data_IF_853147615319
#
_entry.id   IF_853147615319
#
_cell.length_a   1.000
_cell.length_b   1.000
_cell.length_c   1.000
_cell.angle_alpha   90.00
_cell.angle_beta   90.00
_cell.angle_gamma   90.00
#
_symmetry.space_group_name_H-M   'P 1'
#
loop_
_entity.id
_entity.type
_entity.pdbx_description
1 polymer ?
#
# COMPACT_ATOMS: atom_id res chain seq x y z
N UNK A 1 5.76 29.05 14.40
CA UNK A 1 6.21 28.00 14.89
C UNK A 1 6.27 26.98 14.14
N UNK A 2 7.70 26.01 14.39
CA UNK A 2 7.76 25.21 13.24
C UNK A 2 7.04 24.20 12.83
N UNK A 3 7.19 23.62 11.84
CA UNK A 3 5.94 22.45 11.79
C UNK A 3 6.38 21.24 12.24
N UNK A 4 5.62 20.72 13.08
CA UNK A 4 5.60 19.74 13.89
C UNK A 4 5.41 17.99 12.70
N UNK A 5 6.11 17.04 12.99
CA UNK A 5 5.98 16.17 12.43
C UNK A 5 6.15 15.18 13.59
N UNK A 6 5.75 13.96 13.13
CA UNK A 6 6.19 12.88 14.16
C UNK A 6 6.27 11.64 13.40
N UNK A 7 7.11 11.01 14.00
CA UNK A 7 7.93 9.74 13.38
C UNK A 7 6.93 8.67 14.34
N UNK A 8 6.23 7.68 13.38
CA UNK A 8 6.25 6.65 14.51
C UNK A 8 7.15 5.70 13.14
N UNK A 9 7.56 4.62 14.22
CA UNK A 9 8.33 3.26 14.03
C UNK A 9 8.02 2.06 13.88
N UNK A 10 8.36 0.96 13.38
CA UNK A 10 7.53 -0.33 13.43
C UNK A 10 8.48 -1.22 12.65
N UNK A 11 9.85 -0.90 12.69
CA UNK A 11 11.09 -1.70 12.64
C UNK A 11 11.72 -1.51 11.51
N UNK A 12 11.53 -2.48 10.93
CA UNK A 12 11.83 -2.67 8.84
C UNK A 12 13.92 -2.46 9.07
N UNK A 13 14.53 -2.87 7.55
CA UNK A 13 16.11 -2.72 7.38
C UNK A 13 15.98 -0.99 8.17
N UNK A 14 15.72 -0.13 8.07
CA UNK A 14 16.05 1.41 8.21
C UNK A 14 16.46 1.06 9.61
N UNK A 15 16.27 0.16 10.50
CA UNK A 15 16.27 -0.15 12.03
C UNK A 15 17.50 -0.57 12.20
N UNK A 16 18.53 -1.65 10.88
CA UNK A 16 19.72 -2.39 10.99
C UNK A 16 20.52 -2.16 10.79
N UNK A 17 21.32 -2.91 10.97
CA UNK A 17 23.09 -2.76 11.00
C UNK A 17 23.43 -4.19 10.58
N UNK A 18 24.37 -4.39 9.41
CA UNK A 18 25.16 -5.05 9.14
C UNK A 18 26.13 -5.48 10.26
N UNK A 19 26.07 -6.85 10.99
CA UNK A 19 27.70 -7.35 11.82
C UNK A 19 28.52 -8.19 10.68
N UNK A 20 29.66 -8.24 11.38
CA UNK A 20 30.90 -8.47 10.37
C UNK A 20 30.91 -10.16 9.52
N UNK A 21 29.42 -10.69 10.21
CA UNK A 21 29.25 -12.15 9.12
C UNK A 21 28.09 -11.50 7.85
N UNK A 22 28.40 -10.49 7.49
CA UNK A 22 27.41 -9.92 6.53
C UNK A 22 26.03 -10.03 7.00
N UNK A 23 25.38 -10.34 8.32
CA UNK A 23 23.82 -10.75 8.80
C UNK A 23 23.17 -9.23 9.28
N UNK A 24 22.46 -8.59 9.03
CA UNK A 24 21.31 -7.98 9.21
C UNK A 24 20.87 -7.77 10.45
N UNK A 25 21.55 -7.32 11.55
CA UNK A 25 20.58 -6.88 13.08
C UNK A 25 19.90 -5.66 12.81
N UNK A 26 18.16 -6.27 13.78
CA UNK A 26 17.90 -4.73 14.47
C UNK A 26 18.37 -4.61 15.31
N UNK A 27 18.98 -3.84 15.45
CA UNK A 27 19.43 -3.43 16.72
C UNK A 27 20.38 -1.64 16.64
N UNK A 28 19.63 -0.96 15.15
CA UNK A 28 20.22 0.54 14.95
C UNK A 28 18.70 1.29 15.29
N UNK A 29 18.81 2.54 15.97
CA UNK A 29 17.77 3.68 16.33
C UNK A 29 17.91 4.66 14.98
N UNK A 30 16.98 4.91 14.19
CA UNK A 30 16.76 5.45 13.26
C UNK A 30 17.11 7.04 13.50
N UNK A 31 16.70 7.54 14.87
CA UNK A 31 16.80 9.16 15.80
C UNK A 31 18.17 9.21 15.24
N UNK A 32 19.23 8.69 15.56
CA UNK A 32 20.89 8.98 15.41
C UNK A 32 20.52 9.50 13.74
N UNK A 33 19.96 9.14 12.75
CA UNK A 33 20.32 9.61 11.33
C UNK A 33 19.69 11.01 11.44
N UNK A 34 19.35 11.30 12.14
CA UNK A 34 18.51 12.74 11.87
C UNK A 34 19.82 13.80 12.09
N UNK A 35 20.55 13.77 13.22
CA UNK A 35 21.83 14.66 13.23
C UNK A 35 22.67 14.59 12.00
N UNK A 36 22.10 13.97 11.08
CA UNK A 36 23.05 14.05 9.40
C UNK A 36 22.12 14.21 8.41
N UNK A 37 21.09 14.65 8.83
CA UNK A 37 20.07 14.92 7.65
C UNK A 37 20.37 16.16 7.81
N UNK A 38 20.66 16.92 7.27
CA UNK A 38 20.31 18.86 6.41
C UNK A 38 18.53 19.00 6.33
N UNK A 39 18.07 18.94 7.65
CA UNK A 39 16.67 18.95 7.44
C UNK A 39 16.07 20.68 7.34
N UNK A 40 15.19 20.91 6.94
CA UNK A 40 14.42 22.08 7.07
C UNK A 40 14.17 22.14 8.90
N UNK A 41 13.57 23.49 8.66
CA UNK A 41 13.20 23.74 10.08
C UNK A 41 11.88 23.19 10.66
N UNK A 42 12.11 22.10 10.95
CA UNK A 42 11.02 20.77 11.37
C UNK A 42 11.20 20.49 12.94
N UNK A 43 9.99 20.02 13.88
CA UNK A 43 9.83 19.98 15.28
C UNK A 43 9.53 18.45 14.87
N UNK A 44 10.41 17.30 14.91
CA UNK A 44 10.31 15.98 15.46
C UNK A 44 10.09 15.83 16.28
N UNK A 45 9.34 14.88 16.22
CA UNK A 45 8.14 13.64 17.97
C UNK A 45 8.77 12.21 17.48
N UNK A 46 9.56 11.49 17.92
CA UNK A 46 9.41 10.22 17.49
C UNK A 46 8.75 9.26 18.63
N UNK A 47 7.91 8.00 18.14
CA UNK A 47 7.62 6.97 18.52
C UNK A 47 7.68 5.76 17.94
N UNK A 48 7.72 4.61 19.10
CA UNK A 48 8.00 3.60 18.65
C UNK A 48 6.91 2.93 18.74
N UNK A 49 6.46 2.10 18.14
CA UNK A 49 5.05 1.56 17.95
C UNK A 49 5.12 0.13 18.35
N UNK A 50 6.06 -0.58 17.42
CA UNK A 50 6.17 -2.24 17.56
C UNK A 50 7.95 -1.96 16.90
N UNK A 51 8.40 -3.54 17.12
CA UNK A 51 9.69 -3.64 16.43
C UNK A 51 9.86 -4.97 15.41
N UNK A 52 9.36 -4.47 14.25
CA UNK A 52 9.36 -6.24 13.30
C UNK A 52 10.09 -6.10 12.40
N UNK A 53 10.49 -6.92 11.49
CA UNK A 53 10.64 -7.52 10.41
C UNK A 53 9.49 -7.17 9.23
N UNK A 54 9.19 -6.70 8.01
CA UNK A 54 7.93 -6.37 7.12
C UNK A 54 7.37 -7.63 6.82
N UNK A 55 8.04 -8.60 6.78
CA UNK A 55 7.86 -10.31 6.54
C UNK A 55 6.97 -10.36 7.58
N UNK A 56 6.73 -10.04 9.26
CA UNK A 56 5.83 -10.70 10.23
C UNK A 56 4.66 -9.62 10.27
N UNK A 57 4.77 -8.63 9.12
CA UNK A 57 3.68 -7.82 9.89
C UNK A 57 2.00 -8.75 9.22
N UNK A 58 1.54 -8.73 10.03
CA UNK A 58 0.27 -9.34 10.01
C UNK A 58 -1.05 -8.19 10.10
N UNK A 59 -2.23 -8.52 9.66
CA UNK A 59 -3.55 -7.30 9.73
C UNK A 59 -3.80 -6.64 11.16
N UNK A 60 -3.44 -7.58 12.15
CA UNK A 60 -3.74 -7.02 13.51
C UNK A 60 -2.72 -5.81 14.08
N UNK A 61 -0.85 -5.65 13.08
CA UNK A 61 -0.40 -4.64 13.27
C UNK A 61 -1.03 -3.78 12.24
N UNK A 62 -1.67 -3.80 11.19
CA UNK A 62 -1.88 -2.28 10.57
C UNK A 62 -3.32 -1.82 11.40
N UNK A 63 -3.65 -2.60 12.24
CA UNK A 63 -5.13 -2.14 13.16
C UNK A 63 -4.21 -1.01 14.47
N UNK A 64 -2.86 -1.99 15.31
CA UNK A 64 -2.35 -0.82 16.14
C UNK A 64 -1.38 0.06 15.46
N UNK A 65 -1.03 0.02 13.81
CA UNK A 65 -0.68 1.36 13.23
C UNK A 65 -1.77 2.34 12.72
N UNK A 66 -2.78 2.09 12.70
CA UNK A 66 -4.02 3.00 12.29
C UNK A 66 -4.60 3.70 13.63
N UNK A 67 -4.22 2.78 14.87
CA UNK A 67 -4.83 3.91 16.09
C UNK A 67 -3.48 4.32 16.49
N UNK A 68 -2.50 4.18 15.94
CA UNK A 68 -0.80 5.05 16.28
C UNK A 68 -1.55 5.88 15.66
N UNK A 69 -1.59 5.88 14.60
CA UNK A 69 -1.68 7.19 13.30
C UNK A 69 -2.58 8.12 13.65
N UNK A 70 -4.00 7.45 14.16
CA UNK A 70 -5.23 8.59 14.58
C UNK A 70 -4.52 9.26 15.91
N UNK A 71 -3.72 8.50 16.98
CA UNK A 71 -3.76 9.50 17.86
C UNK A 71 -2.69 10.66 17.84
N UNK A 72 -1.96 10.22 16.66
CA UNK A 72 -0.70 11.44 16.18
C UNK A 72 -1.52 12.34 15.17
N UNK A 73 -2.03 12.26 14.39
CA UNK A 73 -3.52 13.20 13.75
C UNK A 73 -4.13 14.18 14.81
N UNK A 74 -5.01 13.51 15.99
CA UNK A 74 -5.79 14.50 16.84
C UNK A 74 -4.11 15.59 17.63
N UNK A 75 -2.87 15.24 17.98
CA UNK A 75 -1.97 16.53 18.40
C UNK A 75 -1.91 17.11 17.14
N UNK A 76 -2.62 16.89 15.99
CA UNK A 76 -2.73 18.32 14.99
C UNK A 76 -0.85 18.51 14.54
N UNK A 77 -0.38 17.57 13.98
CA UNK A 77 1.05 18.10 13.50
C UNK A 77 0.66 18.14 12.24
N UNK A 78 2.00 18.36 11.40
CA UNK A 78 1.94 18.65 9.79
C UNK A 78 1.58 18.03 8.98
N UNK A 79 2.49 16.86 9.38
CA UNK A 79 2.26 15.41 8.59
C UNK A 79 3.06 14.03 9.88
N UNK A 80 2.82 13.30 9.29
CA UNK A 80 2.97 11.71 10.10
C UNK A 80 4.04 10.96 9.23
N UNK A 81 5.19 10.55 9.40
CA UNK A 81 6.23 9.64 8.60
C UNK A 81 5.95 8.14 9.87
N UNK A 82 5.89 7.86 8.77
CA UNK A 82 6.49 6.03 9.26
C UNK A 82 7.26 4.99 8.68
N UNK A 83 8.39 4.93 9.57
CA UNK A 83 9.23 4.07 9.70
C UNK A 83 8.72 2.45 9.30
N UNK A 84 9.06 1.67 7.80
CA UNK A 84 8.32 0.46 8.12
C UNK A 84 9.80 -0.41 7.42
N UNK A 85 9.65 -1.85 7.46
CA UNK A 85 10.17 -2.42 6.26
C UNK A 85 9.38 -2.26 5.01
N UNK A 86 10.31 -2.66 4.13
CA UNK A 86 10.00 -2.57 2.82
C UNK A 86 9.37 -4.05 1.71
N UNK A 87 9.25 -5.13 2.38
CA UNK A 87 8.89 -6.34 2.12
C UNK A 87 6.78 -5.46 1.73
N UNK A 88 6.26 -5.78 3.09
CA UNK A 88 4.78 -5.79 3.01
C UNK A 88 5.05 -3.83 3.00
N UNK A 89 5.47 -2.97 2.95
CA UNK A 89 4.94 -1.57 2.85
C UNK A 89 3.63 -1.08 1.99
N UNK A 90 3.42 -1.75 1.03
CA UNK A 90 2.73 -1.78 0.26
C UNK A 90 0.98 -1.91 0.69
N UNK A 91 1.27 -3.09 1.18
CA UNK A 91 0.14 -4.13 1.70
C UNK A 91 -0.32 -2.80 2.79
N UNK A 92 0.92 -2.28 4.13
CA UNK A 92 0.34 -1.35 5.11
C UNK A 92 -0.30 0.11 4.48
N UNK A 93 0.07 0.34 3.57
CA UNK A 93 -0.19 1.94 2.72
C UNK A 93 -1.39 1.73 2.49
N UNK A 94 -1.66 0.61 1.64
CA UNK A 94 -2.98 -0.06 1.47
C UNK A 94 -4.08 -0.16 2.66
N UNK A 95 -3.71 -0.57 3.40
CA UNK A 95 -5.03 -0.97 4.23
C UNK A 95 -4.97 0.39 5.45
N UNK A 96 -3.53 0.92 5.49
CA UNK A 96 -4.34 2.77 6.34
C UNK A 96 -5.05 3.65 5.31
N UNK A 97 -4.55 3.18 3.94
CA UNK A 97 -5.59 3.78 3.11
C UNK A 97 -6.87 3.82 3.00
N UNK A 98 -7.29 2.64 3.25
CA UNK A 98 -8.75 2.24 3.87
C UNK A 98 -9.32 2.65 5.10
N UNK A 99 -8.37 2.23 6.52
CA UNK A 99 -8.59 2.28 7.96
C UNK A 99 -9.05 3.40 7.97
N UNK A 100 -7.86 4.85 7.43
CA UNK A 100 -7.99 6.27 8.16
C UNK A 100 -8.82 7.14 6.92
N UNK A 101 -9.90 7.43 7.14
CA UNK A 101 -10.74 8.28 6.22
C UNK A 101 -10.99 9.23 6.84
N UNK A 102 -11.11 10.62 5.68
CA UNK A 102 -10.89 12.05 6.18
C UNK A 102 -9.42 12.32 7.03
N UNK A 103 -8.13 11.94 6.48
CA UNK A 103 -7.25 12.59 7.06
C UNK A 103 -6.96 13.76 6.83
N UNK A 104 -6.67 14.79 7.85
CA UNK A 104 -6.38 16.46 7.68
C UNK A 104 -4.87 15.92 7.51
N UNK A 105 -3.78 15.75 7.40
CA UNK A 105 -2.55 15.50 7.33
C UNK A 105 -2.22 14.32 6.29
N UNK A 106 -1.03 14.51 6.12
CA UNK A 106 -0.36 13.56 5.40
C UNK A 106 0.39 12.30 5.87
N UNK A 107 -0.05 10.96 5.60
CA UNK A 107 0.97 10.11 6.10
C UNK A 107 1.38 9.57 5.38
N UNK A 108 2.88 9.68 5.82
CA UNK A 108 4.05 9.55 4.77
C UNK A 108 5.01 8.33 5.11
N UNK A 109 4.88 6.93 4.51
CA UNK A 109 5.88 6.07 4.59
C UNK A 109 6.87 5.68 4.10
N UNK A 110 7.98 5.21 4.56
CA UNK A 110 9.50 5.30 3.97
C UNK A 110 10.46 4.13 4.99
N UNK A 111 10.97 3.97 4.51
CA UNK A 111 12.30 2.74 4.95
C UNK A 111 13.66 2.71 4.57
N UNK A 112 14.56 1.71 4.16
CA UNK A 112 15.61 1.41 3.55
C UNK A 112 15.56 0.26 2.63
N UNK A 113 16.56 -0.31 1.81
CA UNK A 113 16.53 -1.14 1.17
C UNK A 113 18.32 -1.60 1.97
N UNK A 114 18.65 -0.52 1.93
CA UNK A 114 20.29 -0.71 2.47
C UNK A 114 20.24 -0.59 4.40
N UNK A 115 20.35 -1.66 5.20
CA UNK A 115 20.40 -1.32 6.63
C UNK A 115 20.71 0.01 6.72
N UNK A 116 20.07 0.23 7.61
CA UNK A 116 20.31 1.97 8.28
C UNK A 116 21.48 2.14 9.17
N UNK A 117 22.32 1.94 9.96
CA UNK A 117 23.64 1.62 10.54
C UNK A 117 25.08 1.54 9.36
N UNK A 118 24.58 0.89 7.85
CA UNK A 118 25.64 0.52 7.09
C UNK A 118 25.92 1.77 6.42
N UNK A 119 27.27 2.02 6.16
CA UNK A 119 27.72 2.97 4.71
C UNK A 119 27.19 3.05 3.80
N UNK A 120 26.72 3.76 2.86
CA UNK A 120 25.94 3.98 1.64
C UNK A 120 24.46 3.71 1.97
N UNK A 121 23.44 3.99 2.91
CA UNK A 121 22.39 3.22 2.90
C UNK A 121 21.40 4.48 2.39
N UNK A 122 20.82 3.96 1.81
CA UNK A 122 19.54 5.10 1.59
C UNK A 122 18.61 5.30 2.59
N UNK A 123 18.74 4.67 3.90
CA UNK A 123 18.14 5.38 4.90
C UNK A 123 17.91 6.80 5.34
N UNK A 124 19.16 8.11 4.98
CA UNK A 124 18.95 9.00 5.05
C UNK A 124 18.51 9.86 3.98
N UNK A 125 18.54 9.70 2.66
CA UNK A 125 17.73 10.31 1.68
C UNK A 125 16.50 9.93 2.00
N UNK A 126 15.85 8.79 2.08
CA UNK A 126 14.77 8.44 2.19
C UNK A 126 13.79 8.94 3.69
N UNK A 127 14.42 8.80 4.29
CA UNK A 127 14.06 9.44 5.89
C UNK A 127 13.44 11.34 5.57
N UNK A 128 14.88 11.64 5.19
CA UNK A 128 14.50 13.23 4.72
C UNK A 128 13.88 13.72 3.62
N UNK A 129 13.83 13.01 3.04
CA UNK A 129 12.46 13.31 1.49
C UNK A 129 10.70 12.95 1.92
N UNK A 130 11.16 11.62 2.86
CA UNK A 130 9.42 11.84 3.76
C UNK A 130 9.58 12.35 4.95
N UNK A 131 10.15 13.46 5.04
CA UNK A 131 10.14 14.18 6.22
C UNK A 131 9.84 15.24 5.50
N UNK A 132 10.27 16.06 4.72
CA UNK A 132 10.40 17.42 3.67
C UNK A 132 8.49 17.55 2.97
N UNK A 133 8.01 15.83 2.53
CA UNK A 133 7.27 15.73 2.01
C UNK A 133 5.80 15.86 3.09
N UNK A 134 5.98 15.47 4.41
CA UNK A 134 5.19 15.49 5.31
C UNK A 134 5.29 16.66 5.92
N UNK A 135 6.12 17.51 6.01
CA UNK A 135 6.01 19.32 6.31
C UNK A 135 5.22 19.61 5.38
N UNK A 136 5.16 19.74 3.64
CA UNK A 136 5.50 20.73 2.61
C UNK A 136 3.90 20.66 2.20
N UNK A 137 3.68 19.33 1.71
CA UNK A 137 2.70 18.93 1.22
C UNK A 137 1.36 19.49 1.28
N UNK A 138 0.13 19.97 0.72
CA UNK A 138 -0.49 20.40 1.00
C UNK A 138 -1.89 19.22 0.79
N UNK A 139 -1.49 18.21 0.65
CA UNK A 139 -2.56 17.22 0.43
C UNK A 139 -2.68 16.20 1.68
N UNK A 140 -3.39 14.83 1.59
CA UNK A 140 -3.74 14.72 2.84
C UNK A 140 -4.23 12.84 2.68
N UNK A 141 -3.13 12.57 2.07
CA UNK A 141 -3.23 11.17 1.72
C UNK A 141 -2.30 9.91 2.61
N UNK A 142 -2.48 8.87 2.36
CA UNK A 142 -1.30 7.79 2.94
C UNK A 142 -0.44 7.87 1.41
N UNK A 143 0.91 7.96 1.73
CA UNK A 143 1.44 7.70 0.45
C UNK A 143 3.11 7.21 0.96
N UNK A 144 3.89 6.48 -0.22
CA UNK A 144 4.91 6.23 0.33
C UNK A 144 6.03 7.39 -0.56
N UNK A 145 6.99 7.79 0.11
CA UNK A 145 7.90 8.49 -0.26
C UNK A 145 9.14 7.44 -0.30
N UNK A 146 9.77 7.02 -1.40
CA UNK A 146 11.30 6.17 -1.70
C UNK A 146 11.92 6.74 -3.12
N UNK A 147 13.33 6.05 -3.10
CA UNK A 147 14.52 6.40 -4.17
C UNK A 147 13.51 6.55 -5.02
N UNK A 148 13.61 7.19 -6.03
CA UNK A 148 12.85 7.28 -7.43
C UNK A 148 14.18 6.85 -8.85
N UNK A 149 15.51 6.79 -8.24
CA UNK A 149 16.48 6.01 -8.98
C UNK A 149 17.56 5.44 -8.15
N UNK A 150 18.20 4.72 -9.04
CA UNK A 150 19.39 4.55 -8.60
C UNK A 150 20.42 5.28 -7.90
N UNK A 151 20.54 6.35 -8.02
CA UNK A 151 21.41 7.28 -8.38
C UNK A 151 20.95 8.56 -6.95
N UNK A 152 19.90 8.08 -6.48
CA UNK A 152 18.96 8.52 -5.16
C UNK A 152 19.69 10.34 -5.60
N UNK A 153 19.02 10.01 -6.76
CA UNK A 153 19.06 12.18 -6.73
C UNK A 153 17.85 12.57 -6.85
N UNK A 154 16.54 11.74 -6.71
CA UNK A 154 15.22 12.32 -6.05
C UNK A 154 15.02 11.22 -4.95
N UNK A 155 13.41 11.52 -4.48
CA UNK A 155 12.37 10.97 -4.04
C UNK A 155 10.93 10.70 -4.81
N UNK A 156 10.61 9.52 -5.39
CA UNK A 156 9.14 9.53 -5.98
C UNK A 156 8.40 9.38 -4.66
N UNK A 157 7.10 10.49 -4.94
CA UNK A 157 5.89 10.20 -3.90
C UNK A 157 5.07 9.38 -4.56
N UNK A 158 4.35 8.29 -4.10
CA UNK A 158 3.63 7.50 -4.87
C UNK A 158 2.12 7.20 -4.01
N UNK A 159 1.15 7.17 -4.16
CA UNK A 159 -0.14 7.23 -3.56
C UNK A 159 0.14 5.26 -3.17
N UNK A 160 -0.62 5.38 -1.67
CA UNK A 160 -0.32 4.34 -0.73
C UNK A 160 -1.00 3.09 -1.60
N UNK A 161 -2.20 3.54 -1.98
CA UNK A 161 -3.01 2.09 -2.58
C UNK A 161 -2.57 1.63 -3.92
N UNK A 162 -1.47 2.68 -4.58
CA UNK A 162 -0.96 2.34 -5.83
C UNK A 162 -0.06 2.01 -6.12
N UNK A 163 0.82 2.15 -4.74
CA UNK A 163 2.48 1.02 -5.08
C UNK A 163 2.31 0.17 -4.65
N UNK A 164 3.22 -0.39 -5.35
CA UNK A 164 3.80 -2.00 -5.34
C UNK A 164 5.53 -1.83 -5.45
N UNK A 165 5.76 -2.87 -4.58
CA UNK A 165 7.37 -2.97 -4.54
C UNK A 165 7.42 -4.48 -5.66
N UNK A 166 8.43 -3.34 -6.82
CA UNK A 166 8.62 -4.29 -8.13
C UNK A 166 10.08 -4.80 -8.25
N UNK A 167 11.15 -4.24 -7.18
CA UNK A 167 12.08 -4.83 -7.30
C UNK A 167 12.77 -5.78 -5.64
N UNK A 168 13.02 -7.02 -5.70
CA UNK A 168 13.86 -7.34 -4.31
C UNK A 168 14.82 -6.80 -3.93
N UNK A 169 15.70 -5.84 -4.02
CA UNK A 169 16.74 -5.34 -3.83
C UNK A 169 17.81 -3.98 -4.42
N UNK A 170 16.82 -3.28 -5.62
CA UNK A 170 17.67 -2.26 -5.68
C UNK A 170 16.85 -1.42 -4.99
N UNK A 171 17.23 -0.04 -4.70
CA UNK A 171 17.04 1.63 -4.05
C UNK A 171 15.58 2.02 -4.24
N UNK A 172 15.06 1.65 -5.75
CA UNK A 172 14.52 2.66 -6.37
C UNK A 172 12.74 1.19 -6.61
N UNK A 173 12.91 0.91 -5.68
CA UNK A 173 12.41 -0.64 -5.35
C UNK A 173 10.88 -0.15 -4.90
N UNK A 174 10.30 1.02 -5.60
CA UNK A 174 8.79 0.97 -5.34
C UNK A 174 8.64 1.69 -7.08
N UNK A 175 7.49 1.47 -7.24
CA UNK A 175 6.57 1.70 -8.36
C UNK A 175 4.97 2.05 -8.49
N UNK A 176 4.59 3.18 -8.23
CA UNK A 176 3.15 3.65 -9.13
C UNK A 176 2.49 2.69 -10.07
N UNK A 177 1.40 1.98 -9.89
CA UNK A 177 1.14 1.23 -10.99
C UNK A 177 -0.43 1.58 -11.34
N UNK A 178 0.04 1.72 -12.59
CA UNK A 178 -1.57 2.41 -13.40
C UNK A 178 -1.72 3.83 -13.31
N UNK A 179 -1.26 4.79 -12.56
CA UNK A 179 -1.29 6.13 -12.43
C UNK A 179 0.15 6.25 -12.11
N UNK A 180 0.11 7.83 -13.18
CA UNK A 180 1.25 8.63 -12.58
C UNK A 180 1.61 8.59 -11.30
N UNK A 181 2.82 8.74 -10.37
CA UNK A 181 3.14 8.93 -8.95
C UNK A 181 2.79 10.69 -9.00
N UNK A 182 2.19 10.70 -7.51
CA UNK A 182 2.03 12.21 -7.07
C UNK A 182 2.62 12.96 -6.83
N UNK A 183 4.05 13.02 -7.22
CA UNK A 183 5.09 13.51 -7.51
C UNK A 183 6.33 13.01 -7.16
N UNK A 184 7.89 14.19 -7.21
CA UNK A 184 8.87 14.21 -7.07
C UNK A 184 9.67 15.20 -5.63
N UNK A 185 10.34 14.48 -5.13
CA UNK A 185 11.11 15.52 -4.00
C UNK A 185 12.65 15.72 -3.82
N UNK A 186 13.02 16.79 -4.63
CA UNK A 186 14.65 16.65 -4.33
C UNK A 186 15.15 17.69 -3.37
N UNK A 187 15.77 17.59 -2.78
CA UNK A 187 16.20 18.52 -1.36
C UNK A 187 14.87 19.28 -0.89
N UNK A 188 14.72 20.15 -1.35
CA UNK A 188 13.33 20.92 -0.25
C UNK A 188 12.21 21.02 -1.29
N UNK A 189 12.46 21.09 -2.62
CA UNK A 189 12.10 21.22 -3.94
C UNK A 189 10.78 20.01 -3.92
N UNK A 190 9.57 20.10 -4.02
CA UNK A 190 8.87 19.23 -4.63
C UNK A 190 7.99 19.56 -5.53
N UNK A 191 7.81 18.45 -6.70
CA UNK A 191 7.23 18.70 -8.24
C UNK A 191 6.07 17.83 -8.24
N UNK A 192 4.84 18.23 -8.32
CA UNK A 192 3.69 17.34 -9.01
C UNK A 192 3.20 17.31 -10.11
N UNK A 193 3.03 15.82 -10.10
CA UNK A 193 2.61 15.41 -11.13
C UNK A 193 1.46 15.51 -11.92
N UNK A 194 0.36 16.77 -11.36
CA UNK A 194 -0.60 16.86 -12.29
C UNK A 194 -2.07 15.18 -11.61
N UNK A 195 -1.97 15.23 -10.87
CA UNK A 195 -2.34 13.82 -10.02
C UNK A 195 -3.05 14.50 -9.17
N UNK A 196 -4.83 14.36 -9.44
CA UNK A 196 -5.46 14.80 -8.32
C UNK A 196 -5.19 13.95 -7.32
N UNK A 197 -4.97 14.99 -5.86
CA UNK A 197 -5.03 14.59 -4.38
C UNK A 197 -5.93 14.98 -3.77
N UNK A 198 -6.12 14.28 -2.56
CA UNK A 198 -7.32 15.10 -1.46
C UNK A 198 -6.68 15.80 -0.96
N UNK A 199 -7.39 17.01 -0.78
CA UNK A 199 -7.10 18.12 -0.04
C UNK A 199 -7.09 17.13 1.98
N UNK A 200 -6.36 18.51 2.38
CA UNK A 200 -6.21 18.82 4.11
C UNK A 200 -7.78 18.85 4.08
N UNK A 201 -8.25 18.56 5.47
CA UNK A 201 -9.78 18.61 5.93
C UNK A 201 -9.22 18.69 7.33
N UNK A 202 -10.83 19.66 7.56
CA UNK A 202 -10.83 19.68 9.45
C UNK A 202 -11.69 18.79 9.76
N UNK A 203 -12.41 18.02 8.79
CA UNK A 203 -13.30 16.76 9.33
C UNK A 203 -12.80 16.22 10.13
N UNK A 204 -13.32 15.56 11.32
CA UNK A 204 -12.66 14.56 12.32
C UNK A 204 -12.68 13.04 11.59
N UNK A 205 -11.28 12.92 11.47
CA UNK A 205 -10.81 11.27 11.56
C UNK A 205 -11.77 10.68 11.41
N UNK A 206 -12.42 9.56 10.64
CA UNK A 206 -13.19 8.13 10.94
C UNK A 206 -12.10 7.20 10.71
N UNK A 207 -12.07 6.11 11.63
CA UNK A 207 -11.09 4.65 11.56
C UNK A 207 -12.52 3.82 11.06
N UNK A 208 -11.95 2.73 10.51
CA UNK A 208 -12.50 1.61 10.62
C UNK A 208 -11.18 0.41 9.88
N UNK A 209 -11.29 -0.43 11.38
CA UNK A 209 -10.52 -1.11 11.15
C UNK A 209 -10.54 -2.91 10.77
N UNK A 210 -11.96 -3.24 11.10
CA UNK A 210 -11.86 -4.28 10.66
C UNK A 210 -11.55 -4.73 9.61
N UNK A 211 -11.16 -6.02 9.49
CA UNK A 211 -10.39 -6.87 8.59
C UNK A 211 -11.20 -8.03 8.65
N UNK A 212 -11.46 -8.67 7.26
CA UNK A 212 -11.32 -10.34 7.39
C UNK A 212 -10.19 -10.87 7.07
N UNK A 213 -9.68 -11.84 7.87
CA UNK A 213 -8.21 -12.49 7.37
C UNK A 213 -7.90 -13.55 6.70
N UNK A 214 -9.48 -13.81 6.48
CA UNK A 214 -9.60 -15.41 5.70
C UNK A 214 -9.92 -14.77 3.75
N UNK A 215 -9.61 -13.96 3.43
CA UNK A 215 -9.62 -13.24 1.77
C UNK A 215 -8.47 -13.77 1.77
N UNK A 216 -8.63 -14.35 0.54
CA UNK A 216 -6.99 -14.92 -0.25
C UNK A 216 -6.60 -14.49 -1.15
N UNK A 217 -5.25 -14.27 -2.06
CA UNK A 217 -5.16 -13.88 -3.52
C UNK A 217 -4.51 -15.08 -4.35
N UNK A 218 -5.10 -15.59 -5.03
CA UNK A 218 -4.40 -16.92 -5.88
C UNK A 218 -4.18 -16.10 -7.46
N UNK A 219 -2.87 -16.58 -7.45
CA UNK A 219 -2.06 -16.66 -9.08
C UNK A 219 -2.80 -17.63 -10.01
N UNK A 220 -3.57 -17.66 -10.98
CA UNK A 220 -4.26 -18.33 -11.70
C UNK A 220 -2.63 -18.81 -12.88
N UNK A 221 -2.37 -19.83 -12.39
CA UNK A 221 -1.50 -20.74 -13.70
C UNK A 221 -2.62 -21.64 -15.22
N UNK A 222 -1.29 -21.97 -16.00
CA UNK A 222 -1.87 -22.98 -16.89
C UNK A 222 -1.91 -24.70 -16.11
N UNK A 223 -1.20 -24.66 -14.88
CA UNK A 223 -1.25 -26.23 -14.48
C UNK A 223 -2.34 -26.26 -13.38
N UNK A 224 -3.32 -25.31 -12.93
CA UNK A 224 -4.38 -25.00 -12.11
C UNK A 224 -5.40 -26.22 -12.80
N UNK A 225 -6.38 -26.90 -11.77
CA UNK A 225 -7.12 -27.66 -12.28
C UNK A 225 -8.34 -27.64 -11.46
N UNK A 226 -9.58 -27.38 -11.57
CA UNK A 226 -10.67 -27.08 -11.24
C UNK A 226 -10.84 -28.11 -9.45
N UNK A 227 -10.05 -29.15 -9.55
CA UNK A 227 -10.13 -29.57 -7.97
C UNK A 227 -8.95 -28.59 -7.20
N UNK A 228 -7.88 -28.20 -7.94
CA UNK A 228 -6.76 -27.48 -7.16
C UNK A 228 -7.19 -25.97 -6.84
N UNK A 229 -8.20 -25.23 -7.82
CA UNK A 229 -8.93 -24.36 -7.62
C UNK A 229 -9.95 -24.04 -6.26
N UNK A 230 -10.98 -25.08 -6.26
CA UNK A 230 -11.82 -25.00 -5.33
C UNK A 230 -10.99 -25.74 -3.68
N UNK A 231 -9.94 -26.30 -3.76
CA UNK A 231 -9.06 -26.43 -2.49
C UNK A 231 -8.49 -25.83 -1.97
N UNK A 232 -8.06 -24.48 -2.87
CA UNK A 232 -7.61 -23.37 -2.60
C UNK A 232 -8.15 -22.36 -2.04
N UNK A 233 -9.41 -22.72 -2.43
CA UNK A 233 -10.91 -21.54 -2.18
C UNK A 233 -11.37 -21.95 -1.01
N UNK A 234 -10.96 -23.22 -0.01
CA UNK A 234 -11.65 -24.04 1.10
C UNK A 234 -11.74 -23.24 1.61
N UNK A 235 -12.12 -22.57 2.89
CA UNK A 235 -12.60 -21.96 3.83
C UNK A 235 -12.16 -20.45 3.74
N UNK A 236 -11.87 -19.98 2.66
CA UNK A 236 -11.89 -18.18 2.32
C UNK A 236 -13.08 -17.88 2.08
N UNK A 237 -13.39 -16.51 3.09
CA UNK A 237 -14.32 -15.62 2.92
C UNK A 237 -14.29 -15.11 1.89
N UNK A 238 -13.50 -14.59 0.91
CA UNK A 238 -13.82 -13.75 -0.24
C UNK A 238 -11.85 -14.21 -1.42
N UNK A 239 -12.32 -14.23 -2.06
CA UNK A 239 -10.98 -14.51 -2.88
C UNK A 239 -10.68 -13.59 -4.01
N UNK A 240 -9.44 -12.69 -4.40
CA UNK A 240 -8.79 -11.87 -5.05
C UNK A 240 -8.03 -12.96 -6.11
N UNK A 241 -8.72 -13.00 -7.36
CA UNK A 241 -7.89 -14.43 -8.85
C UNK A 241 -6.88 -13.49 -9.11
N UNK A 242 -5.90 -13.66 -9.67
CA UNK A 242 -5.17 -13.17 -10.46
C UNK A 242 -5.33 -14.10 -11.95
N UNK A 243 -5.98 -13.30 -12.64
CA UNK A 243 -6.12 -13.91 -14.24
C UNK A 243 -5.36 -13.48 -15.04
N UNK A 244 -4.62 -14.38 -16.14
CA UNK A 244 -4.20 -14.32 -17.59
C UNK A 244 -4.44 -12.98 -18.24
N UNK A 245 -3.62 -12.29 -18.97
CA UNK A 245 -3.37 -11.12 -19.75
C UNK A 245 -4.47 -9.65 -19.13
N UNK A 246 -5.50 -9.75 -19.63
CA UNK A 246 -6.46 -8.54 -19.18
C UNK A 246 -7.59 -9.21 -17.92
N UNK A 247 -7.02 -10.77 -16.99
CA UNK A 247 -7.99 -10.85 -16.24
C UNK A 247 -8.51 -12.43 -16.50
N UNK A 248 -8.22 -12.75 -17.84
CA UNK A 248 -9.36 -13.78 -18.37
C UNK A 248 -8.78 -15.06 -17.20
N UNK A 249 -9.94 -15.72 -16.79
CA UNK A 249 -10.39 -17.32 -16.09
C UNK A 249 -10.29 -18.28 -17.22
N UNK A 250 -9.65 -19.22 -16.97
CA UNK A 250 -9.84 -20.84 -17.87
C UNK A 250 -11.24 -21.13 -17.85
N UNK A 251 -11.65 -21.12 -18.67
CA UNK A 251 -13.40 -21.65 -18.63
C UNK A 251 -13.99 -23.05 -17.71
N UNK A 252 -13.11 -23.88 -17.74
CA UNK A 252 -13.09 -25.10 -16.67
C UNK A 252 -12.79 -24.65 -15.49
N UNK A 253 -12.45 -23.52 -15.13
CA UNK A 253 -11.91 -23.08 -14.04
C UNK A 253 -13.37 -22.17 -13.13
N UNK A 254 -14.00 -21.87 -14.45
CA UNK A 254 -15.21 -20.49 -14.68
C UNK A 254 -16.87 -21.52 -13.23
N UNK A 255 -16.91 -22.94 -13.31
CA UNK A 255 -17.85 -23.29 -12.43
C UNK A 255 -17.06 -23.53 -11.51
N UNK A 256 -16.03 -23.35 -10.96
CA UNK A 256 -15.44 -23.74 -9.62
C UNK A 256 -15.90 -22.51 -9.13
N UNK A 257 -15.53 -20.86 -9.63
CA UNK A 257 -16.21 -19.57 -9.03
C UNK A 257 -17.23 -19.77 -8.47
N UNK A 258 -18.06 -20.07 -9.78
CA UNK A 258 -19.66 -19.88 -9.10
C UNK A 258 -19.88 -20.36 -8.00
N UNK A 259 -19.37 -22.01 -7.84
CA UNK A 259 -19.72 -22.43 -6.64
C UNK A 259 -19.29 -22.29 -5.23
N UNK A 260 -17.80 -21.91 -5.41
CA UNK A 260 -17.64 -21.06 -4.49
C UNK A 260 -18.26 -19.76 -3.86
N UNK A 261 -19.38 -19.51 -4.67
CA UNK A 261 -19.92 -18.38 -3.78
C UNK A 261 -20.12 -17.35 -3.20
N UNK A 262 -18.75 -17.22 -3.46
CA UNK A 262 -18.30 -15.97 -2.35
C UNK A 262 -17.44 -14.42 -3.16
N UNK A 263 -18.09 -13.29 -2.32
CA UNK A 263 -16.97 -12.28 -2.91
C UNK A 263 -15.77 -12.53 -4.15
N UNK A 264 -15.71 -12.59 -4.86
CA UNK A 264 -14.37 -13.09 -5.82
C UNK A 264 -14.18 -12.00 -6.72
N UNK A 265 -13.19 -10.99 -5.97
CA UNK A 265 -12.59 -10.67 -6.96
C UNK A 265 -11.25 -10.43 -8.08
N UNK A 266 -11.49 -10.45 -9.48
CA UNK A 266 -10.98 -10.74 -10.59
C UNK A 266 -9.97 -9.16 -11.23
N UNK A 267 -8.54 -9.98 -10.62
CA UNK A 267 -7.46 -9.23 -10.97
C UNK A 267 -6.65 -9.24 -12.56
N UNK A 268 -5.61 -9.44 -12.48
CA UNK A 268 -4.44 -9.44 -13.63
C UNK A 268 -3.16 -9.69 -13.15
N UNK A 269 -2.57 -10.85 -13.33
CA UNK A 269 -1.24 -10.84 -13.13
C UNK A 269 -0.42 -9.89 -13.73
N UNK A 270 -0.54 -9.08 -15.01
CA UNK A 270 -0.08 -8.18 -15.22
C UNK A 270 0.45 -6.87 -14.10
N UNK A 271 1.73 -6.20 -14.45
CA UNK A 271 2.23 -5.20 -13.15
C UNK A 271 0.96 -4.47 -13.61
N UNK A 272 0.98 -4.16 -15.26
CA UNK A 272 0.37 -2.85 -15.37
C UNK A 272 -0.57 -2.93 -16.51
N UNK A 273 -2.17 -2.66 -16.55
CA UNK A 273 -2.97 -1.93 -17.78
C UNK A 273 -4.22 -2.49 -17.09
N UNK A 274 -4.10 -3.16 -15.78
CA UNK A 274 -5.50 -3.69 -14.84
C UNK A 274 -5.99 -4.39 -15.66
N UNK A 275 -7.37 -4.96 -15.19
CA UNK A 275 -8.44 -6.12 -15.32
C UNK A 275 -9.25 -5.31 -16.62
N UNK A 276 -9.51 -6.11 -17.61
CA UNK A 276 -11.06 -5.52 -18.55
C UNK A 276 -11.38 -6.82 -19.28
N UNK A 277 -12.11 -7.42 -18.19
CA UNK A 277 -12.84 -7.98 -18.69
C UNK A 277 -14.10 -7.84 -19.47
N UNK A 278 -14.33 -8.13 -20.16
CA UNK A 278 -15.47 -8.24 -21.20
C UNK A 278 -15.34 -7.26 -22.51
N UNK A 279 -13.84 -7.52 -23.15
CA UNK A 279 -13.37 -7.41 -24.12
C UNK A 279 -13.10 -8.37 -25.26
N UNK A 280 -13.31 -9.68 -24.42
CA UNK A 280 -14.00 -10.55 -25.18
C UNK A 280 -15.09 -11.99 -24.93
N UNK A 281 -15.47 -12.65 -25.77
CA UNK A 281 -16.71 -13.21 -25.54
C UNK A 281 -16.94 -14.36 -24.48
N UNK A 282 -15.58 -14.84 -24.65
CA UNK A 282 -15.03 -16.01 -23.37
C UNK A 282 -15.31 -15.16 -22.11
N UNK A 283 -15.45 -14.12 -21.53
CA UNK A 283 -15.05 -13.36 -20.24
C UNK A 283 -17.14 -13.28 -20.01
N UNK A 284 -17.87 -13.19 -21.07
CA UNK A 284 -19.84 -13.23 -20.92
C UNK A 284 -19.69 -14.07 -19.40
N UNK A 285 -19.46 -15.06 -19.67
CA UNK A 285 -19.77 -16.30 -18.41
C UNK A 285 -19.28 -16.05 -16.75
N UNK A 286 -17.76 -15.77 -16.77
CA UNK A 286 -17.93 -15.03 -15.48
C UNK A 286 -17.87 -14.22 -15.06
N UNK A 287 -18.48 -12.64 -15.64
CA UNK A 287 -19.09 -11.85 -15.67
C UNK A 287 -20.29 -11.45 -14.91
N UNK A 288 -21.24 -12.90 -15.94
CA UNK A 288 -23.01 -13.30 -15.10
C UNK A 288 -22.54 -14.13 -14.20
N UNK A 289 -21.41 -14.74 -13.29
CA UNK A 289 -21.41 -15.13 -12.15
C UNK A 289 -21.79 -13.51 -10.89
N UNK A 290 -23.16 -13.85 -9.78
CA UNK A 290 -23.60 -12.76 -9.10
C UNK A 290 -22.51 -12.23 -8.32
N UNK A 291 -21.46 -13.04 -7.93
CA UNK A 291 -20.06 -12.33 -6.71
C UNK A 291 -19.18 -12.29 -7.51
N UNK A 292 -18.72 -12.01 -8.53
CA UNK A 292 -17.67 -11.60 -9.39
C UNK A 292 -17.81 -10.60 -9.59
N UNK A 293 -16.44 -9.75 -8.90
CA UNK A 293 -15.94 -8.42 -9.18
C UNK A 293 -14.97 -7.74 -9.88
N UNK A 294 -14.82 -7.47 -10.76
CA UNK A 294 -14.24 -6.78 -11.31
C UNK A 294 -12.74 -5.71 -10.87
N UNK A 295 -11.93 -5.43 -10.64
CA UNK A 295 -11.18 -5.02 -9.96
C UNK A 295 -10.97 -3.78 -10.53
N UNK A 296 -10.51 -3.32 -12.11
CA UNK A 296 -10.44 -2.67 -12.58
C UNK A 296 -9.12 -2.60 -12.83
N UNK A 297 -8.21 -1.30 -12.73
CA UNK A 297 -7.10 -0.84 -12.51
C UNK A 297 -6.36 -0.97 -11.09
N UNK A 298 -7.11 -1.39 -10.21
CA UNK A 298 -6.17 -1.95 -9.20
C UNK A 298 -5.35 -3.05 -8.92
N UNK A 299 -3.99 -2.48 -8.59
CA UNK A 299 -3.71 -3.56 -8.41
C UNK A 299 -3.64 -4.99 -7.03
N UNK A 300 -3.43 -6.15 -7.47
CA UNK A 300 -3.76 -7.37 -7.30
C UNK A 300 -3.42 -6.86 -5.34
N UNK A 301 -2.45 -6.33 -4.97
CA UNK A 301 -2.04 -6.52 -3.26
C UNK A 301 -3.65 -5.66 -2.67
N UNK A 302 -3.28 -4.21 -3.21
CA UNK A 302 -4.27 -3.36 -3.43
C UNK A 302 -6.13 -3.99 -2.95
N UNK A 303 -5.80 -4.25 -4.26
CA UNK A 303 -7.69 -5.29 -4.34
C UNK A 303 -7.88 -6.36 -3.14
N UNK A 304 -6.49 -7.15 -2.76
CA UNK A 304 -6.41 -7.97 -1.75
C UNK A 304 -6.96 -7.51 -0.32
N UNK A 305 -5.96 -6.23 -0.05
CA UNK A 305 -6.30 -5.30 1.31
C UNK A 305 -7.74 -5.00 1.24
N UNK A 306 -8.37 -4.32 0.24
CA UNK A 306 -9.66 -3.70 -0.05
C UNK A 306 -10.81 -4.74 0.25
N UNK A 307 -10.64 -6.02 0.03
CA UNK A 307 -11.46 -7.09 -0.43
C UNK A 307 -11.12 -7.26 1.38
N UNK A 308 -10.64 -7.86 1.95
CA UNK A 308 -9.91 -7.81 3.26
C UNK A 308 -10.98 -6.66 4.55
N UNK A 309 -10.59 -5.50 3.75
CA UNK A 309 -10.80 -4.48 4.87
C UNK A 309 -12.84 -4.56 4.57
N UNK A 310 -13.47 -4.34 3.16
CA UNK A 310 -14.73 -4.53 2.93
C UNK A 310 -15.55 -5.74 3.45
N UNK A 311 -14.75 -6.62 4.01
CA UNK A 311 -15.45 -7.95 4.46
C UNK A 311 -15.74 -7.60 5.93
N UNK A 312 -14.78 -7.36 6.33
CA UNK A 312 -14.25 -6.57 7.62
C UNK A 312 -15.37 -5.79 8.30
N UNK A 313 -15.83 -4.86 7.90
CA UNK A 313 -16.70 -3.54 7.70
C UNK A 313 -18.31 -4.34 7.95
N UNK A 314 -18.21 -5.82 7.63
CA UNK A 314 -19.59 -6.34 7.99
C UNK A 314 -20.28 -6.68 6.33
N UNK A 315 -19.97 -6.12 5.33
CA UNK A 315 -20.04 -5.82 4.27
C UNK A 315 -20.48 -7.70 3.79
N UNK A 316 -21.74 -8.02 2.85
CA UNK A 316 -21.99 -9.06 2.45
C UNK A 316 -22.80 -8.80 0.93
N UNK A 317 -21.87 -9.74 0.12
CA UNK A 317 -22.87 -9.97 -0.91
C UNK A 317 -22.53 -8.36 -1.64
N UNK A 318 -23.71 -7.48 -1.84
CA UNK A 318 -23.68 -6.27 -2.81
C UNK A 318 -23.02 -5.59 -2.10
N UNK A 319 -23.20 -5.32 -0.89
CA UNK A 319 -22.65 -4.31 -0.05
C UNK A 319 -20.65 -4.52 -0.44
N UNK A 320 -19.83 -5.74 -0.26
CA UNK A 320 -18.86 -5.86 -0.66
C UNK A 320 -18.45 -5.35 -1.81
N UNK A 321 -19.71 -6.08 -3.21
CA UNK A 321 -19.21 -5.36 -4.44
C UNK A 321 -19.29 -4.28 -4.61
N UNK A 322 -20.14 -3.23 -3.66
CA UNK A 322 -20.32 -1.75 -4.22
C UNK A 322 -19.34 -1.01 -3.25
N UNK A 323 -18.52 -1.54 -2.02
CA UNK A 323 -17.31 -0.99 -1.54
C UNK A 323 -16.26 -0.76 -2.60
N UNK A 324 -16.00 -2.48 -3.14
CA UNK A 324 -15.07 -2.69 -3.98
C UNK A 324 -15.07 -1.68 -5.60
N UNK A 325 -16.25 -1.22 -5.95
CA UNK A 325 -16.17 -0.78 -7.17
C UNK A 325 -16.08 0.78 -7.02
N UNK A 326 -16.66 1.32 -5.47
CA UNK A 326 -16.21 2.51 -5.00
C UNK A 326 -14.64 3.09 -5.03
N UNK A 327 -14.31 4.14 -5.42
CA UNK A 327 -13.17 4.56 -5.17
C UNK A 327 -12.88 5.37 -3.77
N UNK A 328 -12.15 4.63 -2.97
CA UNK A 328 -12.46 4.98 -1.76
C UNK A 328 -11.57 6.02 -1.23
N UNK A 329 -10.20 5.57 -1.48
CA UNK A 329 -8.50 6.05 -1.80
C UNK A 329 -7.32 6.96 -2.65
N UNK A 330 -8.19 6.52 -3.61
CA UNK A 330 -7.32 7.01 -4.84
C UNK A 330 -6.78 5.52 -6.20
N UNK A 331 -7.45 4.35 -5.34
CA UNK A 331 -7.23 3.14 -5.69
C UNK A 331 -7.90 2.91 -6.89
N UNK A 332 -8.52 3.26 -7.41
CA UNK A 332 -9.55 3.17 -8.93
C UNK A 332 -9.41 4.11 -9.46
N UNK A 333 -8.78 3.72 -11.05
CA UNK A 333 -9.14 5.29 -11.41
C UNK A 333 -10.49 5.75 -12.29
N UNK A 334 -11.41 6.84 -12.55
CA UNK A 334 -12.13 6.81 -13.24
C UNK A 334 -11.87 6.06 -14.57
N UNK A 335 -12.91 5.73 -15.51
CA UNK A 335 -12.58 4.85 -16.78
C UNK A 335 -12.95 6.34 -17.82
N UNK A 336 -11.93 6.15 -18.51
CA UNK A 336 -11.91 7.43 -19.30
C UNK A 336 -13.02 6.89 -20.48
N UNK A 337 -14.33 7.84 -20.56
CA UNK A 337 -15.76 7.86 -21.21
C UNK A 337 -15.35 7.74 -22.64
N UNK A 338 -14.08 6.64 -23.25
CA UNK A 338 -13.84 6.43 -24.98
C UNK A 338 -15.14 6.03 -25.45
#
# INVERSE_FOLDING_TARGET
>A
MKPKVLVLTTGGTIGHRSQQDGVAVMDFDPRGLIASIGLPDVDLEFRSIFRKGSMDIVPGDWVVLAEAVAQAVALRPRGVVILHGTDTMHYTASALAFMLRDLGVPVVMTGSMIPGGDSGSDAIPNLRDAIVVAAEVEFAEVCIVFSADAKRTAGVIIRGCRARKVHSHAIDAFASINVPPIGTVAGNAIVRSGLDTRPRTSVPLRMATDVDRNAILIKLTPADTPESLARQLQGASGAVLEGTGVGHIRTDLQPVVSEFGKPTVISTQTLYGGERLGSYDVDRNILAIPKVIPAGDMNSDCALVKLMWALGQGGQGEDVRSIMRTDLAGEISVPDRR
#
